data_IF_182039521188
#
_entry.id   IF_182039521188
#
_cell.length_a   1.000
_cell.length_b   1.000
_cell.length_c   1.000
_cell.angle_alpha   90.00
_cell.angle_beta   90.00
_cell.angle_gamma   90.00
#
_symmetry.space_group_name_H-M   'P 1'
#
loop_
_entity.id
_entity.type
_entity.pdbx_description
1 polymer ?
#
# COMPACT_ATOMS: atom_id res chain seq x y z
N UNK A 1 -14.86 -12.43 2.87
CA UNK A 1 -13.47 -11.52 2.45
C UNK A 1 -11.96 -11.70 2.31
N UNK A 2 -11.20 -11.24 1.63
CA UNK A 2 -9.88 -11.53 1.85
C UNK A 2 -8.97 -10.62 2.73
N UNK A 3 -7.99 -10.86 3.68
CA UNK A 3 -7.00 -9.99 4.28
C UNK A 3 -6.15 -9.13 3.51
N UNK A 4 -5.68 -9.76 2.12
CA UNK A 4 -5.29 -8.84 1.02
C UNK A 4 -5.80 -9.17 -0.49
N UNK A 5 -6.05 -8.02 -1.19
CA UNK A 5 -6.69 -7.46 -1.95
C UNK A 5 -8.46 -7.56 -2.23
N UNK A 6 -9.00 -7.95 -1.05
CA UNK A 6 -10.20 -7.58 -0.50
C UNK A 6 -11.17 -6.67 -1.00
N UNK A 7 -10.41 -5.69 -1.19
CA UNK A 7 -11.51 -3.68 -1.04
C UNK A 7 -10.57 -3.37 -2.20
N UNK A 8 -11.42 -2.13 -2.89
CA UNK A 8 -10.78 -1.32 -3.47
C UNK A 8 -9.39 -0.30 -3.43
N UNK A 9 -9.60 -0.35 -1.94
CA UNK A 9 -8.10 0.61 -2.05
C UNK A 9 -7.20 -0.64 -1.92
N UNK A 10 -7.28 -1.51 -1.59
CA UNK A 10 -5.81 -3.09 -1.83
C UNK A 10 -6.00 -3.20 -3.15
N UNK A 11 -6.72 -2.98 -4.20
CA UNK A 11 -6.59 -3.44 -5.50
C UNK A 11 -6.37 -2.26 -6.27
N UNK A 12 -6.64 -0.61 -5.76
CA UNK A 12 -5.87 0.50 -6.39
C UNK A 12 -4.47 0.32 -6.16
N UNK A 13 -3.82 0.28 -4.96
CA UNK A 13 -2.43 0.64 -4.45
C UNK A 13 -1.38 -0.65 -5.47
N UNK A 14 -2.21 -1.90 -5.36
CA UNK A 14 -1.55 -2.61 -6.15
C UNK A 14 -1.28 -2.28 -7.29
N UNK A 15 -2.00 -2.36 -8.26
CA UNK A 15 -2.31 -1.92 -9.51
C UNK A 15 -1.39 -0.95 -9.66
N UNK A 16 -1.36 0.07 -8.79
CA UNK A 16 -0.47 1.48 -8.90
C UNK A 16 0.77 1.38 -9.02
N UNK A 17 1.17 0.17 -8.29
CA UNK A 17 2.97 -0.25 -7.77
C UNK A 17 3.44 -1.31 -8.86
N UNK A 18 2.16 -2.14 -9.07
CA UNK A 18 3.07 -2.83 -10.18
C UNK A 18 3.18 -1.69 -12.07
N UNK A 19 2.33 -0.77 -11.80
CA UNK A 19 2.77 0.36 -13.06
C UNK A 19 3.63 1.60 -13.00
N UNK A 20 4.24 1.14 -11.75
CA UNK A 20 5.77 1.64 -11.52
C UNK A 20 7.18 1.05 -11.01
N UNK A 21 7.15 -0.16 -12.03
CA UNK A 21 7.80 -1.35 -12.08
C UNK A 21 9.47 -0.60 -12.00
N UNK A 22 9.62 0.42 -12.98
CA UNK A 22 10.68 0.82 -13.52
C UNK A 22 11.11 1.95 -13.60
N UNK A 23 10.53 2.38 -11.97
CA UNK A 23 11.28 3.32 -11.02
C UNK A 23 12.33 3.54 -10.85
N UNK A 24 13.42 4.58 -10.81
CA UNK A 24 14.65 4.25 -10.46
C UNK A 24 15.39 4.13 -9.24
N UNK A 25 14.79 4.48 -7.91
CA UNK A 25 14.79 3.87 -6.67
C UNK A 25 14.35 2.15 -6.72
N UNK A 26 14.94 1.39 -7.05
CA UNK A 26 14.94 0.19 -7.12
C UNK A 26 14.50 -0.52 -5.81
N UNK A 27 14.78 0.07 -4.77
CA UNK A 27 15.42 -0.69 -3.50
C UNK A 27 13.82 -0.30 -2.65
N UNK A 28 13.51 1.08 -2.64
CA UNK A 28 12.32 1.58 -1.97
C UNK A 28 11.40 1.03 -2.98
N UNK A 29 11.03 1.02 -3.85
CA UNK A 29 9.91 0.28 -4.67
C UNK A 29 10.05 -1.27 -4.21
N UNK A 30 10.88 -2.42 -4.27
CA UNK A 30 10.82 -3.38 -4.02
C UNK A 30 10.60 -3.34 -1.91
N UNK A 31 10.57 -2.30 -1.56
CA UNK A 31 10.29 -2.12 0.16
C UNK A 31 8.72 -1.99 0.21
N UNK A 32 7.99 -1.33 -0.66
CA UNK A 32 6.61 -1.07 -1.16
C UNK A 32 5.84 -2.32 -1.19
N UNK A 33 6.58 -2.88 -1.77
CA UNK A 33 5.85 -4.46 -2.20
C UNK A 33 5.77 -5.12 -1.16
N UNK A 34 6.37 -4.80 0.16
CA UNK A 34 5.64 -5.83 1.30
C UNK A 34 4.41 -5.94 1.74
N UNK A 35 3.96 -6.97 2.15
CA UNK A 35 2.35 -7.47 2.15
C UNK A 35 1.65 -7.15 3.22
N UNK A 36 2.09 -6.23 4.08
CA UNK A 36 2.17 -5.96 5.61
C UNK A 36 1.24 -4.01 5.09
N UNK A 37 2.11 -3.62 3.89
CA UNK A 37 1.63 -2.29 3.59
C UNK A 37 0.29 -2.67 3.03
N UNK A 38 -0.50 -3.74 2.13
CA UNK A 38 -1.36 -3.86 1.63
C UNK A 38 -2.00 -4.37 2.52
N UNK A 39 -1.92 -5.34 3.56
CA UNK A 39 -2.24 -5.62 4.88
C UNK A 39 -3.05 -4.90 5.97
N UNK A 40 -2.50 -3.42 5.73
CA UNK A 40 -3.30 -2.30 6.99
C UNK A 40 -4.16 -1.75 5.96
N UNK A 41 -4.47 -1.68 5.16
CA UNK A 41 -5.35 -1.16 4.28
C UNK A 41 -6.89 -1.91 4.11
N UNK A 42 -6.69 -2.87 4.92
CA UNK A 42 -7.87 -4.46 4.86
C UNK A 42 -8.86 -3.85 5.91
N UNK A 43 -10.02 -4.08 5.04
CA UNK A 43 -11.46 -3.44 5.81
C UNK A 43 -12.26 -4.58 5.89
N UNK A 44 -11.65 -6.10 6.13
CA UNK A 44 -11.94 -7.28 6.64
C UNK A 44 -13.19 -7.38 7.28
N UNK A 45 -13.52 -8.90 8.26
CA UNK A 45 -14.82 -8.74 8.95
C UNK A 45 -14.67 -8.28 10.51
N UNK A 46 -15.49 -8.05 11.58
CA UNK A 46 -15.31 -6.97 12.48
C UNK A 46 -14.19 -8.12 13.73
N UNK A 47 -14.22 -9.32 12.96
CA UNK A 47 -13.50 -10.18 14.12
C UNK A 47 -12.01 -10.10 13.52
N UNK A 48 -11.63 -10.09 12.39
CA UNK A 48 -10.11 -10.12 11.79
C UNK A 48 -9.96 -8.14 12.13
N UNK A 49 -10.61 -7.32 12.06
CA UNK A 49 -9.83 -5.99 12.20
C UNK A 49 -9.41 -5.72 13.52
N UNK A 50 -10.14 -6.61 14.56
CA UNK A 50 -9.37 -6.50 15.98
C UNK A 50 -7.92 -6.24 15.52
N UNK A 51 -7.01 -7.32 15.12
CA UNK A 51 -5.75 -7.79 14.58
C UNK A 51 -5.07 -6.94 13.94
N UNK A 52 -5.92 -6.08 12.80
CA UNK A 52 -5.85 -5.59 11.38
C UNK A 52 -5.28 -4.30 12.33
N UNK A 53 -6.24 -3.94 13.27
CA UNK A 53 -6.24 -2.69 13.84
C UNK A 53 -4.82 -2.98 14.75
N UNK A 54 -4.83 -3.78 15.30
CA UNK A 54 -3.72 -4.05 16.19
C UNK A 54 -1.90 -3.80 15.74
N UNK A 55 -1.56 -4.53 14.73
CA UNK A 55 -0.65 -4.37 13.41
C UNK A 55 -0.40 -3.18 12.68
N UNK A 56 -1.61 -2.20 12.39
CA UNK A 56 -1.62 -1.22 11.92
C UNK A 56 -1.06 -0.03 12.53
N UNK A 57 -0.11 0.72 12.47
CA UNK A 57 0.61 1.50 12.52
C UNK A 57 -0.34 2.39 12.92
N UNK A 58 -1.06 2.89 12.01
CA UNK A 58 -2.00 3.75 11.90
C UNK A 58 -3.56 4.07 12.48
N UNK A 59 -3.86 2.66 12.74
CA UNK A 59 -4.88 2.09 13.44
C UNK A 59 -5.94 2.27 12.75
N UNK A 60 -6.23 2.61 11.40
CA UNK A 60 -7.09 3.02 9.97
C UNK A 60 -6.88 2.78 9.00
N UNK A 61 -7.22 1.54 8.16
CA UNK A 61 -6.98 1.50 6.63
C UNK A 61 -6.98 2.52 5.76
N UNK A 62 -7.70 3.18 6.07
CA UNK A 62 -8.15 4.64 5.00
C UNK A 62 -6.89 5.66 5.67
N UNK A 63 -5.94 6.02 6.57
CA UNK A 63 -4.74 6.26 6.85
C UNK A 63 -3.39 5.55 5.89
N UNK A 64 -3.56 4.55 6.35
CA UNK A 64 -2.66 3.56 5.68
C UNK A 64 -2.63 3.26 3.99
N UNK A 65 -3.80 3.50 3.64
CA UNK A 65 -3.77 3.34 1.87
C UNK A 65 -3.36 4.85 1.59
N UNK A 66 -4.10 6.23 2.00
CA UNK A 66 -3.35 7.60 2.08
C UNK A 66 -2.06 7.85 2.32
N UNK A 67 -0.83 7.27 3.40
CA UNK A 67 0.00 7.33 3.19
C UNK A 67 0.52 6.37 2.44
N UNK A 68 0.30 5.34 2.24
CA UNK A 68 0.87 4.17 0.99
C UNK A 68 1.23 4.85 -0.01
N UNK A 69 0.05 5.56 -1.07
CA UNK A 69 0.12 6.44 -1.96
C UNK A 69 0.54 7.00 -2.01
N UNK A 70 0.66 8.14 -1.19
CA UNK A 70 1.60 9.53 -1.15
C UNK A 70 2.60 8.75 -1.09
N UNK A 71 3.22 7.77 -0.59
CA UNK A 71 5.46 7.72 -0.55
C UNK A 71 5.34 6.59 -2.06
N UNK A 72 4.05 5.73 -2.35
CA UNK A 72 4.57 5.55 -3.80
C UNK A 72 4.28 5.98 -5.07
N UNK A 73 3.55 7.56 -4.91
CA UNK A 73 3.65 8.38 -5.67
C UNK A 73 4.84 9.21 -5.84
N UNK A 74 5.43 9.47 -4.77
CA UNK A 74 6.80 10.13 -4.33
C UNK A 74 8.09 9.34 -5.89
N UNK A 75 7.71 8.15 -5.28
CA UNK A 75 8.80 7.36 -5.24
C UNK A 75 8.90 7.08 -6.89
N UNK A 76 7.23 6.99 -7.73
CA UNK A 76 7.12 6.51 -8.90
C UNK A 76 7.36 7.74 -9.64
N UNK A 77 7.12 9.37 -9.21
CA UNK A 77 7.07 9.98 -9.92
C UNK A 77 8.53 11.07 -10.17
N UNK A 78 9.21 10.64 -9.01
CA UNK A 78 10.69 11.03 -9.45
C UNK A 78 11.43 10.27 -10.19
N UNK A 79 10.38 8.88 -10.43
CA UNK A 79 11.15 8.20 -12.25
C UNK A 79 10.79 9.34 -13.72
N UNK A 80 10.35 10.16 -13.22
CA UNK A 80 9.86 11.61 -14.38
C UNK A 80 10.53 12.70 -14.22
N UNK A 81 11.32 12.93 -12.74
CA UNK A 81 12.16 14.15 -12.24
C UNK A 81 13.50 14.51 -12.78
N UNK A 82 13.63 13.49 -13.64
CA UNK A 82 15.80 13.53 -13.28
C UNK A 82 16.09 13.83 -14.77
N UNK A 83 15.32 14.48 -15.68
CA UNK A 83 16.02 14.83 -16.75
C UNK A 83 15.70 16.59 -16.49
#
# INVERSE_FOLDING_TARGET
>A
LSAWLGNKMQNEAFSRLKHCEDCPDKKLWRYLQTSDLIYYMSMGEPEDFTVHEYFNPYRSPYLAFIYYMYALDNVCENAGKQL
#
